data_IF_859011065986
#
_entry.id   IF_859011065986
#
_cell.length_a   1.000
_cell.length_b   1.000
_cell.length_c   1.000
_cell.angle_alpha   90.00
_cell.angle_beta   90.00
_cell.angle_gamma   90.00
#
_symmetry.space_group_name_H-M   'P 1'
#
loop_
_entity.id
_entity.type
_entity.pdbx_description
1 polymer ?
#
# COMPACT_ATOMS: atom_id res chain seq x y z
N UNK A 1 31.36 -15.49 -16.85
CA UNK A 1 32.36 -15.09 -15.97
C UNK A 1 31.55 -13.60 -15.68
N UNK A 2 31.02 -13.83 -14.47
CA UNK A 2 29.90 -12.82 -13.81
C UNK A 2 30.54 -11.79 -13.18
N UNK A 3 30.55 -10.32 -13.73
CA UNK A 3 31.46 -9.61 -12.51
C UNK A 3 30.30 -9.18 -11.81
N UNK A 4 30.52 -9.29 -10.47
CA UNK A 4 30.22 -8.78 -9.51
C UNK A 4 30.28 -7.41 -9.36
N UNK A 5 30.13 -6.37 -9.86
CA UNK A 5 30.28 -5.03 -9.77
C UNK A 5 29.58 -4.56 -8.43
N UNK A 6 30.24 -4.96 -7.31
CA UNK A 6 29.29 -3.79 -6.31
C UNK A 6 29.35 -2.65 -6.34
N UNK A 7 27.99 -2.32 -7.19
CA UNK A 7 27.73 -0.80 -7.59
C UNK A 7 27.95 0.37 -6.12
N UNK A 8 28.82 0.87 -5.85
CA UNK A 8 28.78 1.52 -5.24
C UNK A 8 28.00 2.79 -5.04
N UNK A 9 26.81 2.44 -4.13
CA UNK A 9 25.83 3.55 -4.09
C UNK A 9 26.22 4.84 -3.83
N UNK A 10 26.24 5.88 -4.38
CA UNK A 10 26.22 7.68 -4.42
C UNK A 10 25.18 7.75 -3.38
N UNK A 11 26.01 8.87 -2.42
CA UNK A 11 25.95 9.28 -1.42
C UNK A 11 24.74 10.28 -1.27
N UNK A 12 24.37 10.90 -2.59
CA UNK A 12 23.48 11.68 -3.15
C UNK A 12 22.76 11.72 -4.65
N UNK A 13 20.96 11.81 -4.73
CA UNK A 13 20.12 11.20 -5.08
C UNK A 13 19.30 12.70 -5.36
N UNK A 14 19.18 13.05 -6.52
CA UNK A 14 17.93 13.74 -6.65
C UNK A 14 16.91 13.36 -5.95
N UNK A 15 16.25 12.25 -6.44
CA UNK A 15 15.02 11.38 -5.79
C UNK A 15 15.36 9.86 -4.81
N UNK A 16 15.08 10.15 -3.64
CA UNK A 16 14.55 8.84 -3.09
C UNK A 16 13.66 8.42 -2.80
N UNK A 17 13.11 6.71 -3.04
CA UNK A 17 11.99 6.29 -2.90
C UNK A 17 11.96 5.56 -2.14
N UNK A 18 11.05 5.56 -0.84
CA UNK A 18 10.85 4.63 0.35
C UNK A 18 9.80 3.66 0.04
N UNK A 19 10.12 2.29 -0.49
CA UNK A 19 9.40 1.56 -0.77
C UNK A 19 9.50 0.81 -2.26
N UNK A 20 9.77 -0.57 -2.54
CA UNK A 20 9.75 -0.64 -3.74
C UNK A 20 8.33 -1.66 -3.98
N UNK A 21 7.23 -1.15 -3.48
CA UNK A 21 5.96 -2.00 -4.04
C UNK A 21 5.63 -1.37 -5.49
N UNK A 22 4.32 -2.02 -6.20
CA UNK A 22 3.80 -1.29 -7.32
C UNK A 22 3.93 0.26 -7.23
N UNK A 23 3.58 0.97 -6.62
CA UNK A 23 3.81 2.57 -6.84
C UNK A 23 5.28 3.15 -6.90
N UNK A 24 6.28 2.89 -5.65
CA UNK A 24 7.48 3.36 -5.65
C UNK A 24 8.15 2.61 -6.93
N UNK A 25 8.28 1.47 -7.39
CA UNK A 25 8.48 0.88 -9.13
C UNK A 25 8.26 1.65 -10.19
N UNK A 26 7.23 1.81 -10.22
CA UNK A 26 6.08 2.90 -11.53
C UNK A 26 6.19 4.28 -11.26
N UNK A 27 7.33 4.76 -10.09
CA UNK A 27 7.67 6.43 -10.26
C UNK A 27 9.42 6.23 -10.21
N UNK A 28 10.07 5.08 -9.70
CA UNK A 28 10.84 4.97 -9.94
C UNK A 28 11.50 4.83 -11.64
N UNK A 29 10.74 4.22 -12.46
CA UNK A 29 10.67 3.99 -13.76
C UNK A 29 10.25 4.89 -14.11
N UNK A 30 9.27 6.16 -14.08
CA UNK A 30 9.26 7.12 -14.10
C UNK A 30 10.02 8.07 -14.14
N UNK A 31 10.80 8.19 -13.17
CA UNK A 31 12.12 9.17 -12.77
C UNK A 31 13.03 9.08 -13.52
N UNK A 32 13.57 7.43 -14.03
CA UNK A 32 14.67 6.70 -14.25
C UNK A 32 14.98 7.27 -15.99
N UNK A 33 13.39 7.25 -16.40
CA UNK A 33 13.10 7.34 -18.22
C UNK A 33 13.45 8.98 -18.13
N UNK A 34 13.01 9.77 -17.07
CA UNK A 34 13.25 11.32 -16.86
C UNK A 34 15.02 11.81 -16.55
N UNK A 35 15.63 10.48 -16.70
CA UNK A 35 17.42 11.17 -16.60
C UNK A 35 17.93 11.28 -15.02
N UNK A 36 16.75 10.89 -14.02
CA UNK A 36 16.71 11.05 -12.82
C UNK A 36 17.47 10.50 -12.21
N UNK A 37 18.73 10.28 -11.08
CA UNK A 37 19.26 9.70 -10.25
C UNK A 37 18.18 9.48 -8.95
N UNK A 38 18.15 8.01 -9.34
CA UNK A 38 16.95 7.96 -8.01
C UNK A 38 17.72 6.38 -7.50
N UNK A 39 17.27 6.49 -6.10
CA UNK A 39 17.62 5.19 -5.02
C UNK A 39 15.88 5.04 -4.47
N UNK A 40 16.29 3.52 -5.04
CA UNK A 40 14.78 3.11 -4.20
C UNK A 40 15.28 2.08 -3.09
N UNK A 41 14.69 2.07 -1.82
CA UNK A 41 15.18 1.85 -0.55
C UNK A 41 14.05 0.41 -0.07
N UNK A 42 14.02 -0.27 -0.10
CA UNK A 42 12.93 -1.57 -0.51
C UNK A 42 13.22 -3.06 1.06
N UNK A 43 12.01 -2.52 1.98
CA UNK A 43 12.41 -3.58 2.79
C UNK A 43 11.93 -5.31 2.44
N UNK A 44 11.44 -5.42 0.77
CA UNK A 44 11.21 -6.47 0.38
C UNK A 44 10.31 -7.46 1.23
N UNK A 45 8.87 -6.84 1.83
CA UNK A 45 8.02 -7.09 2.60
C UNK A 45 6.34 -6.64 1.68
N UNK A 46 6.41 -6.88 0.30
CA UNK A 46 5.03 -6.45 -0.31
C UNK A 46 3.92 -6.97 0.83
N UNK A 47 2.75 -5.93 0.78
CA UNK A 47 1.63 -6.35 1.58
C UNK A 47 0.83 -7.81 0.80
N UNK A 48 0.66 -8.20 -0.55
CA UNK A 48 -0.24 -9.05 -0.99
C UNK A 48 0.57 -10.37 -1.15
N UNK A 49 2.18 -10.28 -0.62
CA UNK A 49 2.82 -11.60 -0.07
C UNK A 49 2.19 -12.94 -0.32
N UNK A 50 1.30 -12.74 0.92
CA UNK A 50 0.48 -13.93 0.98
C UNK A 50 -0.44 -14.69 0.10
N UNK A 51 -0.92 -13.61 -1.12
CA UNK A 51 -1.78 -13.98 -1.74
C UNK A 51 -0.99 -15.11 -3.41
N UNK A 52 -2.17 -15.73 -3.73
CA UNK A 52 -1.38 -16.37 -4.92
C UNK A 52 -0.95 -15.99 -6.17
N UNK A 53 -1.68 -14.68 -6.36
CA UNK A 53 -1.91 -14.16 -7.25
C UNK A 53 -2.23 -13.08 -7.38
N UNK A 54 -1.65 -11.43 -8.40
CA UNK A 54 -2.40 -10.38 -8.67
C UNK A 54 -3.60 -10.60 -9.52
N UNK A 55 -4.59 -9.69 -8.87
CA UNK A 55 -5.43 -9.68 -10.53
C UNK A 55 -5.75 -8.20 -10.57
N UNK A 56 -6.75 -8.08 -11.61
CA UNK A 56 -7.43 -7.00 -11.83
C UNK A 56 -5.68 -6.04 -12.23
N UNK A 57 -4.70 -6.45 -12.65
CA UNK A 57 -3.29 -6.04 -13.77
C UNK A 57 -3.21 -6.40 -14.49
N UNK A 58 -3.93 -5.26 -15.91
CA UNK A 58 -3.27 -5.57 -17.32
C UNK A 58 -2.77 -6.38 -17.57
N UNK A 59 -2.95 -6.83 -18.19
CA UNK A 59 -1.64 -8.10 -19.08
C UNK A 59 -1.01 -8.95 -18.34
N UNK A 60 -1.14 -8.71 -17.10
CA UNK A 60 -0.31 -9.83 -15.88
C UNK A 60 -1.53 -10.22 -15.07
N UNK A 61 -2.54 -10.50 -15.47
CA UNK A 61 -3.23 -11.01 -14.16
C UNK A 61 -3.19 -12.66 -13.56
N UNK A 62 -3.42 -12.24 -12.30
CA UNK A 62 -2.68 -13.81 -12.11
C UNK A 62 -1.23 -13.72 -11.20
N UNK A 63 -0.49 -12.80 -12.02
CA UNK A 63 0.93 -13.08 -11.36
C UNK A 63 1.37 -13.20 -10.19
N UNK A 64 2.21 -14.07 -9.79
CA UNK A 64 3.00 -13.75 -8.86
C UNK A 64 3.37 -12.48 -8.03
N UNK A 65 2.88 -12.01 -7.18
CA UNK A 65 2.85 -10.49 -6.04
C UNK A 65 4.86 -10.81 -6.49
N UNK A 66 5.68 -11.21 -5.69
CA UNK A 66 7.05 -10.92 -6.00
C UNK A 66 7.45 -11.07 -7.39
N UNK A 67 7.36 -11.67 -8.51
CA UNK A 67 7.31 -11.86 -9.75
C UNK A 67 7.48 -10.62 -10.30
N UNK A 68 5.40 -10.27 -9.96
CA UNK A 68 5.80 -8.64 -10.31
C UNK A 68 6.69 -7.71 -10.10
N UNK A 69 6.98 -7.59 -8.85
CA UNK A 69 8.00 -6.97 -8.28
C UNK A 69 9.64 -6.79 -8.71
N UNK A 70 9.48 -8.08 -8.98
CA UNK A 70 11.11 -8.53 -9.49
C UNK A 70 11.63 -8.16 -10.99
N UNK A 71 10.38 -8.19 -11.92
CA UNK A 71 10.28 -7.20 -13.20
C UNK A 71 10.38 -6.36 -13.23
N UNK A 72 9.61 -5.44 -12.21
CA UNK A 72 9.77 -3.79 -12.43
C UNK A 72 10.64 -3.49 -11.97
N UNK A 73 12.03 -4.21 -11.01
CA UNK A 73 13.12 -4.08 -10.12
C UNK A 73 13.90 -4.21 -11.47
N UNK A 74 13.95 -4.84 -12.10
CA UNK A 74 14.51 -5.16 -13.75
C UNK A 74 14.05 -3.71 -14.43
N UNK A 75 13.11 -3.91 -15.12
CA UNK A 75 12.96 -2.33 -15.57
C UNK A 75 13.79 -1.10 -15.29
N UNK A 76 13.35 -0.90 -14.30
CA UNK A 76 14.01 0.35 -13.21
C UNK A 76 15.33 0.27 -13.27
N UNK A 77 15.70 -0.70 -13.20
CA UNK A 77 17.42 -0.93 -13.03
C UNK A 77 17.65 -0.60 -14.77
N UNK A 78 16.85 -0.91 -15.87
CA UNK A 78 17.00 -1.00 -17.12
C UNK A 78 17.12 1.03 -17.18
N UNK A 79 17.01 1.68 -16.60
CA UNK A 79 16.77 3.24 -16.58
C UNK A 79 17.79 3.70 -15.80
N UNK A 80 19.12 2.65 -14.83
CA UNK A 80 19.96 3.36 -14.03
C UNK A 80 19.34 3.66 -12.48
N UNK A 81 18.25 3.29 -12.69
CA UNK A 81 17.71 3.02 -10.87
C UNK A 81 18.13 2.21 -10.27
N UNK A 82 19.04 2.41 -8.90
CA UNK A 82 19.35 2.18 -7.76
C UNK A 82 18.78 1.85 -6.93
N UNK A 83 19.25 0.36 -6.15
CA UNK A 83 18.44 0.10 -5.11
C UNK A 83 18.86 -0.61 -3.53
N UNK A 84 18.34 0.22 -2.88
CA UNK A 84 19.38 -0.86 -1.37
C UNK A 84 17.85 -1.55 -0.75
N UNK A 85 18.51 -2.76 -0.22
CA UNK A 85 17.71 -3.68 0.43
C UNK A 85 17.95 -3.54 1.99
N UNK A 86 16.50 -2.57 2.20
CA UNK A 86 16.46 -1.88 3.59
C UNK A 86 15.46 -1.70 3.95
N UNK A 87 15.47 -1.11 5.59
CA UNK A 87 14.56 0.14 6.00
C UNK A 87 14.93 1.09 5.87
N UNK A 88 14.22 2.20 5.72
CA UNK A 88 14.45 3.24 5.95
C UNK A 88 13.38 3.88 7.10
N UNK A 89 13.98 4.44 8.54
CA UNK A 89 13.29 4.51 9.67
C UNK A 89 12.96 5.78 10.18
N UNK A 90 13.83 7.02 9.58
CA UNK A 90 13.60 8.50 9.60
C UNK A 90 14.13 9.29 8.26
N UNK A 91 13.80 10.71 8.00
CA UNK A 91 14.20 11.10 7.59
C UNK A 91 14.09 12.75 7.94
N UNK A 92 15.10 13.65 8.04
CA UNK A 92 15.41 15.00 8.37
C UNK A 92 15.66 15.88 6.82
N UNK A 93 15.01 17.12 7.00
CA UNK A 93 15.45 18.10 6.11
C UNK A 93 16.55 18.87 6.69
N UNK A 94 17.51 18.89 6.14
CA UNK A 94 18.95 19.45 6.07
C UNK A 94 19.11 20.74 5.55
N UNK A 95 17.94 21.22 4.25
CA UNK A 95 17.72 22.46 3.80
C UNK A 95 18.20 23.29 5.27
N UNK A 96 19.11 24.77 4.70
CA UNK A 96 19.16 26.34 5.58
C UNK A 96 17.56 26.55 5.60
N UNK A 97 17.96 27.43 6.56
CA UNK A 97 16.37 28.17 7.12
C UNK A 97 16.36 29.36 6.10
N UNK A 98 17.17 29.91 5.43
CA UNK A 98 16.73 31.18 4.38
C UNK A 98 15.85 30.51 3.43
N UNK A 99 15.03 31.45 3.35
CA UNK A 99 13.99 31.29 2.22
C UNK A 99 14.68 31.13 0.74
N UNK A 100 14.53 30.39 -0.24
CA UNK A 100 14.66 29.69 -1.28
C UNK A 100 16.05 28.66 -1.40
N UNK A 101 16.28 28.36 -0.23
CA UNK A 101 17.45 27.27 -0.11
C UNK A 101 17.08 26.05 -0.62
N UNK A 102 18.27 25.65 -1.31
CA UNK A 102 18.03 23.78 -1.94
C UNK A 102 17.42 22.82 -1.18
N UNK A 103 16.09 22.57 -1.57
CA UNK A 103 15.39 21.42 -0.29
C UNK A 103 16.76 20.50 -0.81
N UNK A 104 17.20 19.37 0.62
CA UNK A 104 17.68 18.79 1.33
C UNK A 104 16.99 17.59 2.12
N UNK A 105 17.59 16.22 2.23
CA UNK A 105 17.09 15.75 3.01
C UNK A 105 18.11 14.46 3.29
N UNK A 106 18.74 14.38 4.90
CA UNK A 106 19.15 12.93 5.14
C UNK A 106 18.19 11.98 5.28
N UNK A 107 18.06 10.62 4.92
CA UNK A 107 17.48 9.53 5.30
C UNK A 107 18.08 8.55 5.88
N UNK A 108 17.62 7.74 7.14
CA UNK A 108 18.61 7.53 8.14
C UNK A 108 17.86 5.92 7.67
N UNK A 109 18.65 4.62 7.27
CA UNK A 109 18.61 3.25 7.38
C UNK A 109 18.58 2.38 9.29
N UNK A 110 18.11 1.50 8.91
CA UNK A 110 17.90 0.68 10.27
C UNK A 110 19.25 0.42 10.52
N UNK A 111 20.25 0.62 9.01
CA UNK A 111 21.65 -0.34 9.94
C UNK A 111 22.58 0.74 9.86
N UNK A 112 22.27 2.15 10.53
CA UNK A 112 22.62 3.39 10.42
C UNK A 112 23.51 4.59 9.24
N UNK A 113 23.01 3.86 7.78
CA UNK A 113 23.57 4.43 7.01
C UNK A 113 22.44 5.68 7.03
N UNK A 114 23.22 6.47 5.99
CA UNK A 114 22.31 7.63 5.82
C UNK A 114 22.64 8.27 4.16
N UNK A 115 21.64 8.48 3.68
CA UNK A 115 21.83 8.62 1.94
C UNK A 115 21.08 10.28 1.99
N UNK A 116 21.47 10.81 1.20
CA UNK A 116 21.21 12.20 0.90
C UNK A 116 20.01 12.03 -0.42
N UNK A 117 18.73 13.49 -0.63
CA UNK A 117 18.13 13.39 -1.16
C UNK A 117 17.77 14.75 -1.59
N UNK A 118 17.12 15.39 -2.65
CA UNK A 118 16.94 16.64 -3.39
C UNK A 118 15.44 16.05 -2.88
N UNK A 119 14.64 15.12 -3.04
CA UNK A 119 13.21 14.83 -2.69
C UNK A 119 12.89 13.58 -2.20
N UNK A 120 11.59 13.58 -1.73
CA UNK A 120 11.56 11.93 -1.36
C UNK A 120 10.07 11.65 -1.62
N UNK A 121 10.05 10.64 -1.98
CA UNK A 121 9.19 9.73 -2.28
C UNK A 121 8.91 8.68 -1.45
N UNK A 122 7.38 9.09 -0.71
CA UNK A 122 7.23 7.33 0.55
C UNK A 122 6.29 6.61 -0.33
N UNK A 123 6.37 5.06 -0.46
CA UNK A 123 5.84 4.43 -0.97
C UNK A 123 5.64 3.08 -0.26
N UNK A 124 5.36 3.20 0.73
CA UNK A 124 5.90 2.28 2.11
C UNK A 124 4.82 1.36 2.07
N UNK A 125 3.56 1.34 1.89
CA UNK A 125 2.44 0.94 1.97
C UNK A 125 1.44 1.37 3.14
N UNK A 126 0.58 -0.05 3.48
CA UNK A 126 0.00 -0.14 4.64
C UNK A 126 0.28 -1.74 5.45
N UNK A 127 0.02 -1.47 6.55
CA UNK A 127 -0.71 -3.11 7.52
C UNK A 127 -1.82 -2.90 7.96
N UNK A 128 -2.32 -4.60 7.19
CA UNK A 128 -3.77 -4.64 7.47
C UNK A 128 -3.80 -5.09 8.96
N UNK A 129 -4.29 -4.41 9.98
CA UNK A 129 -4.87 -5.06 11.50
C UNK A 129 -5.94 -5.99 11.95
N UNK A 130 -5.28 -7.18 11.54
CA UNK A 130 -6.65 -8.29 11.73
C UNK A 130 -7.03 -8.24 12.94
N UNK A 131 -8.41 -8.88 13.23
CA UNK A 131 -9.02 -9.04 14.34
C UNK A 131 -8.43 -10.49 15.25
N UNK A 132 -8.10 -10.15 16.46
CA UNK A 132 -8.03 -11.31 17.06
C UNK A 132 -8.52 -12.25 17.83
N UNK A 133 -8.78 -13.26 16.81
CA UNK A 133 -9.48 -14.29 16.19
C UNK A 133 -8.34 -15.46 15.96
N UNK A 134 -8.81 -16.75 16.56
CA UNK A 134 -7.78 -17.49 16.23
C UNK A 134 -7.75 -18.31 14.77
N UNK A 135 -6.56 -18.46 14.15
CA UNK A 135 -6.84 -19.17 12.74
C UNK A 135 -6.82 -17.86 11.34
N UNK A 136 -7.31 -16.74 12.41
CA UNK A 136 -6.98 -15.48 11.18
C UNK A 136 -5.66 -15.27 10.28
N UNK A 137 -5.23 -15.12 11.34
CA UNK A 137 -3.37 -14.61 10.84
C UNK A 137 -2.78 -15.40 9.75
N UNK A 138 -3.10 -16.46 10.71
CA UNK A 138 -2.15 -18.00 9.71
C UNK A 138 -2.78 -18.31 8.39
N UNK A 139 -4.21 -17.75 8.56
CA UNK A 139 -5.13 -18.33 7.34
C UNK A 139 -5.36 -16.64 5.87
N UNK A 140 -4.73 -15.78 6.49
CA UNK A 140 -4.89 -14.67 5.65
C UNK A 140 -4.17 -14.56 4.30
N UNK A 141 -4.76 -14.13 3.56
CA UNK A 141 -4.51 -14.19 2.16
C UNK A 141 -4.65 -15.65 1.43
N UNK A 142 -5.08 -16.61 2.32
CA UNK A 142 -5.49 -18.13 1.44
C UNK A 142 -6.56 -18.10 1.72
N UNK A 143 -7.82 -18.36 2.47
CA UNK A 143 -9.12 -18.87 2.98
C UNK A 143 -9.25 -17.43 3.72
N UNK A 144 -8.58 -16.67 3.93
CA UNK A 144 -9.09 -15.62 4.98
C UNK A 144 -9.14 -14.21 4.16
N UNK A 145 -9.69 -13.52 3.58
CA UNK A 145 -9.81 -12.68 2.93
C UNK A 145 -10.38 -11.63 3.01
N UNK A 146 -9.88 -10.07 2.19
CA UNK A 146 -10.56 -8.90 2.55
C UNK A 146 -11.29 -8.51 1.29
N UNK A 147 -10.49 -8.37 0.31
CA UNK A 147 -11.18 -7.74 -1.09
C UNK A 147 -11.96 -8.61 -1.57
N UNK A 148 -13.38 -8.14 -2.15
CA UNK A 148 -13.87 -9.60 -2.95
C UNK A 148 -13.70 -9.21 -4.75
N UNK A 149 -13.11 -8.48 -4.93
CA UNK A 149 -11.92 -7.96 -6.53
C UNK A 149 -10.89 -8.56 -6.82
N UNK A 150 -9.76 -8.86 -5.54
CA UNK A 150 -9.02 -9.64 -5.25
C UNK A 150 -8.93 -10.87 -5.30
N UNK A 151 -10.12 -11.45 -4.89
CA UNK A 151 -10.00 -12.93 -4.53
C UNK A 151 -11.76 -13.73 -4.42
N UNK A 152 -12.49 -12.75 -4.96
CA UNK A 152 -13.83 -13.42 -5.26
C UNK A 152 -13.93 -14.26 -6.53
N UNK A 153 -13.19 -14.41 -7.17
CA UNK A 153 -13.58 -15.27 -7.87
C UNK A 153 -12.87 -16.67 -7.85
N UNK A 154 -11.85 -16.67 -6.91
CA UNK A 154 -11.16 -18.10 -6.22
C UNK A 154 -11.97 -18.28 -5.53
N UNK A 155 -12.55 -17.97 -4.64
CA UNK A 155 -13.87 -18.64 -3.82
C UNK A 155 -15.23 -18.72 -4.58
N UNK A 156 -15.42 -18.31 -5.33
CA UNK A 156 -16.64 -18.25 -6.57
C UNK A 156 -17.23 -19.65 -6.47
N UNK A 157 -18.74 -19.81 -5.68
CA UNK A 157 -19.33 -20.52 -5.29
C UNK A 157 -19.72 -21.52 -4.19
N UNK A 158 -18.41 -21.30 -3.30
CA UNK A 158 -17.69 -21.56 -2.27
C UNK A 158 -19.19 -21.29 -0.89
N UNK A 159 -19.03 -21.77 0.19
CA UNK A 159 -19.53 -21.54 1.45
C UNK A 159 -18.95 -20.00 2.09
N UNK A 160 -19.16 -19.18 1.87
CA UNK A 160 -18.49 -17.66 2.37
C UNK A 160 -18.96 -16.95 3.46
N UNK A 161 -18.15 -17.56 4.77
CA UNK A 161 -18.39 -16.85 6.07
C UNK A 161 -18.26 -15.20 5.90
N UNK A 162 -18.89 -14.01 6.54
CA UNK A 162 -18.43 -12.77 5.95
C UNK A 162 -18.47 -12.16 7.83
N UNK A 163 -17.19 -11.99 8.78
CA UNK A 163 -17.49 -11.83 9.76
C UNK A 163 -17.49 -10.06 10.10
N UNK A 164 -18.50 -10.13 10.42
CA UNK A 164 -18.86 -8.80 11.41
C UNK A 164 -17.55 -8.13 12.12
N UNK A 165 -16.74 -8.14 12.15
CA UNK A 165 -15.77 -7.15 12.50
C UNK A 165 -15.72 -5.46 12.84
N UNK A 166 -16.67 -4.97 11.88
CA UNK A 166 -17.00 -3.74 11.69
C UNK A 166 -18.48 -3.41 10.83
N UNK A 167 -18.94 -2.57 11.01
CA UNK A 167 -20.55 -2.10 10.42
C UNK A 167 -20.06 -2.51 8.95
N UNK A 168 -19.50 -1.99 8.44
CA UNK A 168 -19.15 -2.34 6.79
C UNK A 168 -19.36 -3.69 6.32
N UNK A 169 -18.68 -4.76 7.33
CA UNK A 169 -19.21 -6.20 7.22
C UNK A 169 -20.48 -6.28 6.20
N UNK A 170 -21.23 -5.50 6.49
CA UNK A 170 -23.12 -5.82 5.61
C UNK A 170 -22.75 -5.27 3.97
N UNK A 171 -21.97 -4.15 3.77
CA UNK A 171 -21.73 -3.84 2.48
C UNK A 171 -20.76 -5.08 1.92
N UNK A 172 -19.92 -5.53 2.38
CA UNK A 172 -18.98 -7.04 2.17
C UNK A 172 -19.92 -8.22 1.83
N UNK A 173 -21.12 -8.43 2.86
CA UNK A 173 -22.08 -9.40 2.66
C UNK A 173 -22.69 -9.22 1.15
N UNK A 174 -23.01 -8.04 1.15
CA UNK A 174 -23.93 -7.84 -0.62
C UNK A 174 -23.21 -7.57 -1.23
N UNK A 175 -21.73 -7.49 -1.28
CA UNK A 175 -20.93 -7.47 -2.74
C UNK A 175 -20.39 -9.15 -3.11
N UNK A 176 -19.98 -9.65 -1.71
CA UNK A 176 -19.40 -11.21 -2.21
C UNK A 176 -20.62 -12.19 -2.84
N UNK A 177 -22.14 -11.88 -2.48
CA UNK A 177 -23.22 -12.60 -2.78
C UNK A 177 -23.17 -12.15 -3.99
N UNK A 178 -22.05 -11.77 -5.02
CA UNK A 178 -21.95 -11.65 -6.23
C UNK A 178 -21.55 -12.85 -7.00
N UNK A 179 -20.27 -13.35 -6.15
CA UNK A 179 -19.92 -14.40 -6.22
C UNK A 179 -20.12 -15.83 -5.84
N UNK A 180 -21.04 -15.95 -5.01
CA UNK A 180 -21.47 -16.97 -4.44
C UNK A 180 -22.77 -16.95 -3.41
N UNK A 181 -23.93 -17.78 -4.36
CA UNK A 181 -25.24 -18.06 -3.77
C UNK A 181 -24.92 -18.27 -1.87
N UNK A 182 -24.05 -19.00 -1.16
CA UNK A 182 -24.17 -19.43 -0.37
C UNK A 182 -23.24 -18.42 0.43
N UNK A 183 -23.96 -17.50 1.03
CA UNK A 183 -23.25 -16.84 2.02
C UNK A 183 -23.71 -16.29 3.57
N UNK A 184 -23.21 -16.85 4.52
CA UNK A 184 -23.57 -16.54 6.02
C UNK A 184 -22.69 -15.51 6.23
N UNK A 185 -23.64 -14.24 7.06
CA UNK A 185 -22.94 -12.98 7.45
C UNK A 185 -22.96 -13.28 9.28
N UNK A 186 -21.99 -13.43 9.91
CA UNK A 186 -21.73 -14.08 11.40
C UNK A 186 -21.87 -11.97 11.63
N UNK A 187 -23.02 -11.91 12.25
CA UNK A 187 -23.20 -10.64 13.34
C UNK A 187 -21.55 -10.29 14.32
N UNK A 188 -21.09 -11.55 14.72
CA UNK A 188 -20.29 -11.52 15.87
C UNK A 188 -20.45 -10.60 16.83
N UNK A 189 -21.45 -10.12 17.27
CA UNK A 189 -21.91 -9.05 18.73
C UNK A 189 -21.66 -7.36 18.22
N UNK A 190 -21.32 -7.39 16.86
CA UNK A 190 -20.79 -5.94 16.62
C UNK A 190 -21.75 -5.68 15.17
N UNK A 191 -22.05 -6.45 14.58
CA UNK A 191 -23.03 -6.02 13.54
C UNK A 191 -24.55 -5.94 14.13
N UNK A 192 -25.31 -5.02 14.39
CA UNK A 192 -26.95 -4.81 14.51
C UNK A 192 -27.67 -3.91 12.79
N UNK A 193 -27.87 -5.29 12.07
CA UNK A 193 -28.53 -4.75 11.01
C UNK A 193 -29.71 -3.70 11.43
N UNK A 194 -30.54 -2.73 10.57
CA UNK A 194 -31.39 -1.67 10.80
C UNK A 194 -32.80 -3.28 9.60
N UNK A 195 -34.03 -2.82 9.86
CA UNK A 195 -35.13 -3.24 9.61
C UNK A 195 -34.82 -3.40 7.63
N UNK A 196 -34.12 -2.21 7.51
CA UNK A 196 -34.06 -2.28 6.02
C UNK A 196 -32.93 -3.21 5.48
N UNK A 197 -32.10 -3.27 6.30
CA UNK A 197 -30.69 -4.46 5.91
C UNK A 197 -31.55 -5.93 6.11
N UNK A 198 -32.10 -6.12 7.15
CA UNK A 198 -32.73 -7.09 7.09
C UNK A 198 -33.35 -7.63 5.98
N UNK A 199 -34.33 -6.74 5.40
CA UNK A 199 -35.16 -7.08 4.33
C UNK A 199 -34.18 -7.03 3.06
N UNK A 200 -33.08 -7.02 3.29
CA UNK A 200 -31.97 -6.54 2.00
C UNK A 200 -31.19 -8.70 2.15
N UNK A 201 -30.68 -8.45 3.23
CA UNK A 201 -29.97 -10.04 3.83
C UNK A 201 -31.14 -10.62 3.07
N UNK A 202 -32.55 -11.15 3.55
CA UNK A 202 -33.67 -12.00 3.19
C UNK A 202 -34.07 -11.80 1.85
N UNK A 203 -34.28 -11.23 0.95
CA UNK A 203 -34.21 -10.65 -0.06
C UNK A 203 -33.37 -11.08 -0.79
N UNK A 204 -31.98 -11.76 -0.42
CA UNK A 204 -30.62 -12.31 -0.89
C UNK A 204 -30.35 -13.53 -0.39
N UNK A 205 -31.23 -13.82 0.04
CA UNK A 205 -31.31 -15.57 0.55
C UNK A 205 -29.92 -15.81 1.24
N UNK A 206 -29.47 -14.50 2.50
CA UNK A 206 -28.13 -14.68 2.78
C UNK A 206 -28.64 -15.39 4.29
N UNK A 207 -27.68 -16.03 5.00
CA UNK A 207 -27.82 -16.74 6.15
C UNK A 207 -27.19 -16.01 7.08
N UNK A 208 -27.64 -15.39 8.31
CA UNK A 208 -27.44 -14.74 9.52
C UNK A 208 -26.80 -15.49 10.68
N UNK A 209 -26.11 -15.48 11.48
CA UNK A 209 -25.36 -16.02 12.26
C UNK A 209 -25.19 -14.97 13.78
N UNK A 210 -25.75 -15.33 14.72
CA UNK A 210 -26.05 -14.39 16.21
C UNK A 210 -24.73 -15.23 16.83
N UNK A 211 -24.26 -14.52 17.84
CA UNK A 211 -23.03 -14.86 18.67
C UNK A 211 -21.83 -14.45 18.49
N UNK A 212 -20.78 -14.64 19.53
CA UNK A 212 -19.76 -14.18 18.77
C UNK A 212 -18.23 -15.45 18.40
N UNK A 213 -17.93 -14.95 17.30
CA UNK A 213 -16.70 -16.11 16.90
C UNK A 213 -15.35 -15.77 17.82
N UNK A 214 -14.75 -17.29 18.60
CA UNK A 214 -14.31 -17.51 18.38
C UNK A 214 -12.41 -17.92 18.12
N UNK A 215 -12.86 -18.84 17.05
CA UNK A 215 -11.84 -19.28 16.16
C UNK A 215 -12.15 -19.53 14.96
N UNK A 216 -11.50 -20.40 14.08
CA UNK A 216 -11.39 -21.30 12.92
C UNK A 216 -11.14 -22.51 12.92
N UNK A 217 -12.10 -23.11 12.21
CA UNK A 217 -11.91 -24.79 12.18
C UNK A 217 -10.83 -24.61 10.64
N UNK A 218 -9.54 -25.34 11.50
CA UNK A 218 -9.01 -25.65 10.41
C UNK A 218 -8.68 -26.95 10.29
N UNK A 219 -8.55 -27.80 9.11
CA UNK A 219 -8.22 -29.33 9.44
C UNK A 219 -7.16 -29.65 7.99
N UNK A 220 -6.06 -30.17 7.95
CA UNK A 220 -5.57 -30.81 6.86
C UNK A 220 -4.92 -29.55 6.08
N UNK A 221 -4.60 -28.35 6.88
CA UNK A 221 -4.15 -27.13 6.02
C UNK A 221 -5.18 -26.43 5.11
N UNK A 222 -6.74 -26.47 5.31
CA UNK A 222 -7.56 -26.06 5.07
C UNK A 222 -8.81 -25.46 5.80
N UNK A 223 -9.22 -23.82 5.91
CA UNK A 223 -10.77 -23.91 6.18
C UNK A 223 -11.37 -25.02 6.53
N UNK A 224 -12.33 -25.20 7.23
CA UNK A 224 -13.52 -26.23 7.62
C UNK A 224 -14.70 -25.54 8.00
N UNK A 225 -14.11 -24.76 8.64
CA UNK A 225 -15.42 -23.35 9.28
C UNK A 225 -15.30 -22.72 10.31
N UNK A 226 -16.17 -21.62 11.03
CA UNK A 226 -16.11 -21.21 11.96
C UNK A 226 -16.65 -21.44 13.52
N UNK A 227 -16.18 -21.19 14.49
CA UNK A 227 -16.24 -21.61 15.75
C UNK A 227 -16.75 -20.95 16.57
N UNK A 228 -18.15 -21.04 17.16
CA UNK A 228 -18.98 -20.08 17.60
C UNK A 228 -18.41 -19.96 19.16
N UNK A 229 -18.53 -18.68 20.26
CA UNK A 229 -18.26 -19.30 21.78
C UNK A 229 -18.85 -20.04 22.51
N UNK A 230 -20.08 -20.35 21.31
CA UNK A 230 -21.00 -21.64 21.91
C UNK A 230 -20.43 -22.88 21.95
N UNK A 231 -19.33 -23.70 21.24
CA UNK A 231 -18.88 -23.84 20.68
C UNK A 231 -19.40 -24.84 19.14
N UNK A 232 -20.58 -24.17 18.81
CA UNK A 232 -20.85 -24.59 17.39
C UNK A 232 -19.90 -24.36 16.05
N UNK A 233 -19.68 -25.37 15.32
CA UNK A 233 -19.23 -24.97 14.14
C UNK A 233 -19.80 -24.71 13.52
N UNK A 234 -19.73 -23.85 12.51
CA UNK A 234 -21.01 -23.85 11.13
C UNK A 234 -19.63 -23.89 10.01
N UNK A 235 -19.86 -24.64 9.36
CA UNK A 235 -19.02 -25.08 8.24
C UNK A 235 -18.83 -23.90 6.81
N UNK A 236 -17.56 -23.41 6.33
CA UNK A 236 -16.78 -22.40 5.64
C UNK A 236 -15.99 -23.18 4.88
N UNK A 237 -15.78 -22.85 3.19
CA UNK A 237 -14.52 -22.94 2.68
C UNK A 237 -14.01 -21.47 2.45
N UNK A 238 -14.56 -20.29 2.83
CA UNK A 238 -13.95 -19.14 2.94
C UNK A 238 -14.30 -17.89 3.96
N UNK A 239 -13.81 -17.52 4.76
CA UNK A 239 -13.85 -16.45 5.63
C UNK A 239 -13.54 -14.97 5.14
N UNK A 240 -14.18 -14.09 4.87
CA UNK A 240 -14.12 -12.31 4.21
C UNK A 240 -14.14 -11.93 5.93
N UNK A 241 -13.13 -11.05 5.84
CA UNK A 241 -12.63 -10.06 7.50
C UNK A 241 -12.75 -8.64 6.66
N UNK A 242 -12.82 -7.61 7.16
CA UNK A 242 -12.37 -5.97 7.19
C UNK A 242 -11.75 -6.08 8.13
N UNK A 243 -10.45 -5.41 7.84
CA UNK A 243 -9.58 -5.12 8.69
C UNK A 243 -8.89 -3.70 8.97
N UNK A 244 -8.61 -3.29 9.91
CA UNK A 244 -8.04 -1.81 10.01
C UNK A 244 -6.91 -1.95 9.51
N UNK A 245 -7.13 -0.39 8.55
CA UNK A 245 -5.64 -0.30 7.87
C UNK A 245 -5.06 0.94 8.35
N UNK A 246 -3.98 0.23 8.71
CA UNK A 246 -2.92 1.64 9.00
C UNK A 246 -1.72 1.77 8.15
N UNK A 247 -1.30 3.01 7.46
CA UNK A 247 -0.63 3.57 6.50
C UNK A 247 0.90 3.13 7.56
N UNK A 248 1.89 2.62 6.75
CA UNK A 248 3.63 2.20 7.19
C UNK A 248 3.83 4.14 6.92
N UNK A 249 3.88 4.83 8.31
CA UNK A 249 3.83 6.02 7.81
C UNK A 249 5.18 6.70 8.59
N UNK A 250 5.87 6.09 9.79
CA UNK A 250 7.14 6.47 10.59
C UNK A 250 8.09 7.27 9.70
N UNK A 251 8.15 7.40 8.79
CA UNK A 251 9.01 8.08 7.91
C UNK A 251 8.34 9.52 7.74
N UNK A 252 7.05 9.69 7.08
CA UNK A 252 6.33 10.93 7.01
C UNK A 252 6.41 11.80 8.38
N UNK A 253 6.02 10.79 9.09
CA UNK A 253 6.01 11.42 11.05
C UNK A 253 7.45 12.14 11.25
N UNK A 254 7.95 11.56 10.92
CA UNK A 254 9.60 11.65 11.10
C UNK A 254 9.93 12.78 10.46
N UNK A 255 8.98 13.47 8.90
CA UNK A 255 9.47 14.86 8.32
C UNK A 255 8.03 15.76 8.76
N UNK A 256 7.34 15.35 9.48
CA UNK A 256 6.56 16.05 10.24
C UNK A 256 5.03 16.21 9.16
N UNK A 257 4.70 15.22 8.37
CA UNK A 257 3.58 15.29 7.67
C UNK A 257 2.72 14.86 8.97
N UNK A 258 1.36 14.71 8.41
CA UNK A 258 0.57 14.07 9.69
C UNK A 258 -0.09 13.14 9.42
N UNK A 259 -0.52 12.00 9.86
CA UNK A 259 -1.47 10.80 10.07
C UNK A 259 -3.05 11.10 10.10
N UNK A 260 -3.80 10.97 9.75
CA UNK A 260 -4.92 11.13 9.90
C UNK A 260 -6.18 10.02 10.02
N UNK A 261 -7.38 10.01 10.58
CA UNK A 261 -8.28 9.29 9.87
C UNK A 261 -8.95 9.35 8.95
N UNK A 262 -9.11 8.06 8.01
CA UNK A 262 -9.62 8.56 6.79
C UNK A 262 -11.18 8.52 6.95
N UNK A 263 -11.64 9.49 6.44
CA UNK A 263 -13.49 9.68 6.73
C UNK A 263 -13.78 8.80 6.61
N UNK A 264 -13.72 7.24 6.13
CA UNK A 264 -15.10 6.30 6.60
C UNK A 264 -14.48 5.69 7.49
N UNK A 265 -13.17 6.03 8.44
CA UNK A 265 -13.19 5.40 9.50
C UNK A 265 -12.66 4.15 9.69
N UNK A 266 -11.74 3.79 8.32
CA UNK A 266 -11.47 2.04 8.11
C UNK A 266 -9.98 1.87 8.42
N UNK A 267 -9.19 3.29 8.85
CA UNK A 267 -7.84 2.99 9.62
C UNK A 267 -7.49 4.89 9.14
N UNK A 268 -6.18 4.88 9.05
CA UNK A 268 -5.11 6.20 9.33
C UNK A 268 -4.17 6.20 8.12
N UNK A 269 -4.06 7.32 7.06
CA UNK A 269 -3.68 7.78 6.17
C UNK A 269 -3.04 8.82 5.85
N UNK A 270 -2.25 9.03 5.08
CA UNK A 270 -1.17 10.24 5.13
C UNK A 270 -2.12 10.96 3.61
N UNK A 271 -2.70 12.82 4.43
CA UNK A 271 -2.87 13.38 3.30
C UNK A 271 -2.24 13.90 2.48
N UNK A 272 -2.42 13.90 0.79
CA UNK A 272 -1.36 14.32 -0.18
C UNK A 272 -2.77 14.93 -1.18
N UNK A 273 -1.92 15.85 -2.26
CA UNK A 273 -2.54 16.57 -3.51
C UNK A 273 -2.87 15.71 -3.88
N UNK A 274 -3.98 15.26 -4.35
CA UNK A 274 -4.67 14.01 -5.60
C UNK A 274 -4.13 14.08 -6.94
N UNK A 275 -3.39 15.66 -7.52
CA UNK A 275 -2.95 15.44 -8.68
C UNK A 275 -1.47 15.40 -8.44
N UNK A 276 -0.69 13.92 -8.25
CA UNK A 276 0.93 13.90 -8.05
C UNK A 276 1.11 13.55 -6.76
N UNK A 277 0.43 13.42 -5.76
CA UNK A 277 0.72 12.90 -4.47
C UNK A 277 1.83 13.75 -3.38
N UNK A 278 1.69 15.03 -3.57
CA UNK A 278 2.93 16.25 -2.98
C UNK A 278 1.59 16.29 -1.13
N UNK A 279 2.61 16.29 -0.16
CA UNK A 279 2.57 16.57 1.13
C UNK A 279 1.93 17.79 1.43
N UNK A 280 2.35 17.94 2.55
CA UNK A 280 2.33 19.46 3.32
C UNK A 280 3.37 20.18 3.84
N UNK A 281 4.74 19.27 3.08
CA UNK A 281 5.75 19.06 3.12
C UNK A 281 6.49 19.49 2.21
N UNK A 282 7.24 20.77 1.57
CA UNK A 282 7.67 21.03 0.41
C UNK A 282 8.85 19.97 0.45
N UNK A 283 9.12 19.10 -0.59
CA UNK A 283 9.92 18.13 -1.38
C UNK A 283 9.74 17.10 -0.58
N UNK A 284 8.93 16.25 -0.33
CA UNK A 284 8.02 15.51 0.34
C UNK A 284 6.89 15.17 -0.69
N UNK A 285 6.81 13.97 -0.92
CA UNK A 285 5.31 13.23 -1.81
C UNK A 285 4.93 11.53 -1.10
N UNK A 286 3.95 11.14 -1.50
CA UNK A 286 3.58 9.82 -1.12
C UNK A 286 2.55 9.55 -1.48
N UNK A 287 2.80 7.96 -2.21
CA UNK A 287 2.04 7.44 -2.89
C UNK A 287 1.74 5.77 -2.72
N UNK A 288 0.28 5.34 -3.45
CA UNK A 288 0.11 3.68 -3.52
C UNK A 288 -0.95 3.79 -1.86
N UNK A 289 -0.52 2.65 -1.19
CA UNK A 289 -1.67 2.49 -0.09
C UNK A 289 -1.19 3.40 1.60
N UNK A 290 -0.02 4.29 1.72
CA UNK A 290 0.31 4.99 2.72
C UNK A 290 -0.83 6.46 2.59
N UNK A 291 -1.28 6.64 1.49
CA UNK A 291 -2.43 7.86 1.04
C UNK A 291 -3.27 6.99 0.46
N UNK A 292 -3.74 6.42 -0.24
CA UNK A 292 -4.74 5.65 -0.64
C UNK A 292 -5.06 4.02 -0.49
N UNK A 293 -5.49 4.02 1.37
CA UNK A 293 -6.15 2.47 1.72
C UNK A 293 -6.57 1.23 1.06
N UNK A 294 -7.64 1.99 0.08
CA UNK A 294 -8.56 1.30 -1.18
C UNK A 294 -7.88 0.70 -2.20
N UNK A 295 -6.84 1.43 -2.45
CA UNK A 295 -6.04 1.49 -3.75
C UNK A 295 -5.56 -0.28 -3.83
N UNK A 296 -6.00 -0.65 -4.88
CA UNK A 296 -5.42 -1.69 -5.58
C UNK A 296 -3.88 -1.57 -6.29
N UNK A 297 -3.51 -3.03 -6.66
CA UNK A 297 -2.41 -2.54 -7.40
C UNK A 297 -1.72 -1.89 -8.64
N UNK A 298 -2.79 -1.84 -9.11
CA UNK A 298 -2.83 -1.06 -10.56
C UNK A 298 -2.93 0.36 -10.16
N UNK A 299 -4.04 0.95 -9.73
CA UNK A 299 -4.12 2.24 -8.83
C UNK A 299 -3.13 2.68 -7.75
N UNK A 300 -2.19 1.73 -7.06
CA UNK A 300 -1.14 2.00 -6.66
C UNK A 300 -0.07 2.46 -7.76
N UNK A 301 0.39 1.74 -9.15
CA UNK A 301 1.20 1.88 -10.01
C UNK A 301 0.83 3.02 -10.55
N UNK A 302 -0.82 3.47 -10.78
CA UNK A 302 -0.81 4.80 -11.38
C UNK A 302 -0.46 6.10 -10.36
N UNK A 303 -0.68 5.90 -9.13
CA UNK A 303 -0.85 7.06 -8.35
C UNK A 303 1.07 7.38 -8.07
N UNK A 304 2.11 6.29 -8.38
CA UNK A 304 3.34 6.17 -8.57
C UNK A 304 3.85 7.07 -9.71
N UNK A 305 3.25 6.16 -10.67
CA UNK A 305 3.75 7.28 -12.23
C UNK A 305 3.78 8.87 -12.06
N UNK A 306 2.31 9.11 -11.62
CA UNK A 306 1.50 10.81 -11.68
C UNK A 306 2.62 11.05 -9.97
N UNK A 307 3.50 11.00 -9.10
CA UNK A 307 4.13 11.19 -7.90
C UNK A 307 5.26 11.42 -9.43
N UNK A 308 6.03 10.42 -9.53
CA UNK A 308 7.26 10.45 -10.19
C UNK A 308 7.28 11.62 -11.09
N UNK A 309 5.96 12.07 -12.04
CA UNK A 309 6.21 13.22 -13.19
C UNK A 309 5.77 14.56 -12.42
N UNK A 310 5.55 14.83 -11.23
CA UNK A 310 4.67 15.67 -10.62
C UNK A 310 6.29 15.91 -9.76
N UNK A 311 7.07 14.98 -9.30
CA UNK A 311 8.69 15.10 -8.93
C UNK A 311 9.46 15.70 -9.74
N UNK A 312 9.27 15.29 -11.10
CA UNK A 312 10.23 15.62 -12.15
C UNK A 312 9.79 16.99 -12.64
N UNK A 313 8.60 17.43 -12.90
CA UNK A 313 7.96 18.97 -12.94
C UNK A 313 8.50 19.61 -11.76
N UNK A 314 8.66 19.18 -10.43
CA UNK A 314 9.10 20.47 -9.30
C UNK A 314 10.44 20.58 -9.25
N UNK A 315 11.54 19.66 -9.59
CA UNK A 315 12.61 19.50 -10.03
C UNK A 315 13.35 20.58 -11.12
N UNK A 316 12.42 20.32 -12.26
CA UNK A 316 12.57 21.30 -13.76
C UNK A 316 12.30 22.78 -13.22
N UNK A 317 11.35 23.32 -12.27
CA UNK A 317 10.76 24.19 -12.23
C UNK A 317 12.02 25.06 -10.86
N UNK A 318 12.40 24.13 -10.36
CA UNK A 318 14.02 24.44 -9.30
C UNK A 318 14.91 24.76 -10.18
N UNK A 319 15.47 24.18 -11.07
CA UNK A 319 16.35 24.42 -11.74
C UNK A 319 16.42 25.26 -12.71
N UNK A 320 14.61 25.50 -13.53
CA UNK A 320 15.06 26.65 -14.24
C UNK A 320 14.76 28.38 -13.80
N UNK A 321 14.60 27.82 -12.58
CA UNK A 321 14.71 29.32 -11.65
C UNK A 321 15.97 29.51 -11.22
N UNK A 322 16.54 28.45 -10.80
CA UNK A 322 18.42 28.69 -10.50
C UNK A 322 19.16 29.15 -11.31
N UNK A 323 18.88 28.44 -12.96
CA UNK A 323 19.53 28.93 -13.93
C UNK A 323 19.25 30.48 -14.42
N UNK A 324 17.78 30.91 -14.83
CA UNK A 324 17.46 32.60 -14.45
C UNK A 324 18.25 33.25 -13.47
N UNK A 325 18.30 32.65 -12.42
CA UNK A 325 19.28 33.63 -11.28
C UNK A 325 20.77 33.85 -11.48
N UNK A 326 21.07 32.99 -12.25
CA UNK A 326 22.18 32.42 -12.68
C UNK A 326 22.70 33.67 -13.58
N UNK A 327 21.66 33.52 -14.54
CA UNK A 327 22.45 34.38 -16.16
C UNK A 327 21.14 35.62 -15.59
N UNK A 328 20.85 36.50 -14.94
CA UNK A 328 20.53 37.37 -13.85
C UNK A 328 21.93 38.39 -13.40
N UNK A 329 22.46 37.33 -12.24
CA UNK A 329 23.44 37.96 -12.13
C UNK A 329 24.85 38.18 -12.82
N UNK A 330 24.97 37.43 -13.66
CA UNK A 330 25.85 37.02 -15.14
C UNK A 330 25.87 38.62 -15.32
N UNK A 331 24.62 38.84 -16.19
CA UNK A 331 24.32 39.89 -16.67
C UNK A 331 24.73 40.94 -15.68
N UNK A 332 24.48 41.40 -14.93
CA UNK A 332 24.41 42.76 -13.77
C UNK A 332 26.27 42.72 -14.05
N UNK A 333 27.49 41.88 -13.96
CA UNK A 333 28.33 41.94 -13.86
C UNK A 333 29.10 42.52 -15.26
N UNK A 334 28.51 42.47 -16.09
CA UNK A 334 29.38 43.36 -17.69
C UNK A 334 28.47 44.80 -17.30
#
# INVERSE_FOLDING_TARGET
>A
MSRDTKTETADEYQVVVIGGGAAGLSAAVTLGRALRSVLVIDAGEPRNAPAAGVHGFLSRDGIDPRELLDMGREEARGYGVDFIAGVAVAARSTAGAEEGAELSFDVELADGRTVKARRILVTTGLTDVLPDIDGIRERWGRDVLHCPYCHGWEVRNKAIGILGSVPMALHQTMLFRQWSPNITLFLNDVVEPTDAEWEQLAARSISVVEGKVESLAIQDDALRGVVLASGTVIPLEAVVTATRLEARSAVLESLGVPVVEHPMGVGHHVEVNPMGGATAVPGVWAAGNVADLMGQVMASAASGVMAGAAINAHLVAEETRLAVDVARLSSLAR
#
